data_IF_478747369815
#
_entry.id   IF_478747369815
#
_cell.length_a   1.000
_cell.length_b   1.000
_cell.length_c   1.000
_cell.angle_alpha   90.00
_cell.angle_beta   90.00
_cell.angle_gamma   90.00
#
_symmetry.space_group_name_H-M   'P 1'
#
loop_
_entity.id
_entity.type
_entity.pdbx_description
1 polymer ?
#
# COMPACT_ATOMS: atom_id res chain seq x y z
N UNK A 1 14.68 -9.79 0.26
CA UNK A 1 14.18 -9.74 -0.74
C UNK A 1 15.24 -9.50 -1.92
N UNK A 2 15.18 -9.72 -3.06
CA UNK A 2 16.17 -9.90 -4.01
C UNK A 2 15.62 -8.51 -5.58
N UNK A 3 16.54 -8.78 -6.21
CA UNK A 3 16.53 -7.11 -7.13
C UNK A 3 15.85 -7.38 -8.10
N UNK A 4 14.78 -8.82 -8.62
CA UNK A 4 13.78 -9.06 -9.26
C UNK A 4 12.31 -8.43 -8.61
N UNK A 5 12.42 -8.91 -7.23
CA UNK A 5 11.13 -8.90 -6.59
C UNK A 5 11.10 -7.53 -6.17
N UNK A 6 12.16 -6.31 -6.38
CA UNK A 6 12.27 -5.31 -5.56
C UNK A 6 11.52 -4.44 -7.14
N UNK A 7 12.08 -4.88 -8.18
CA UNK A 7 11.20 -4.60 -9.40
C UNK A 7 9.76 -4.86 -9.69
N UNK A 8 9.49 -5.99 -9.38
CA UNK A 8 8.05 -6.57 -9.58
C UNK A 8 7.35 -5.90 -8.92
N UNK A 9 7.66 -5.73 -7.72
CA UNK A 9 6.90 -4.96 -6.11
C UNK A 9 7.15 -3.25 -6.99
N UNK A 10 7.84 -2.60 -7.44
CA UNK A 10 7.66 -1.29 -7.96
C UNK A 10 6.76 -1.53 -8.99
N UNK A 11 6.81 -2.06 -9.76
CA UNK A 11 6.16 -2.45 -11.18
C UNK A 11 4.20 -2.60 -10.40
N UNK A 12 3.96 -3.05 -9.90
CA UNK A 12 3.22 -3.39 -9.05
C UNK A 12 2.26 -2.37 -8.45
N UNK A 13 2.63 -1.83 -7.73
CA UNK A 13 2.71 -0.65 -6.71
C UNK A 13 2.13 0.60 -7.53
N UNK A 14 3.24 0.95 -9.02
CA UNK A 14 3.12 1.68 -9.74
C UNK A 14 1.52 1.61 -10.35
N UNK A 15 1.24 0.60 -11.15
CA UNK A 15 0.13 0.07 -11.27
C UNK A 15 -0.93 0.62 -10.73
N UNK A 16 -0.85 -0.18 -9.38
CA UNK A 16 -2.01 -0.03 -8.31
C UNK A 16 -2.26 1.40 -7.85
N UNK A 17 -1.40 2.02 -7.49
CA UNK A 17 -1.68 3.61 -6.86
C UNK A 17 -1.80 4.45 -7.91
N UNK A 18 -1.02 4.35 -9.23
CA UNK A 18 -1.20 5.15 -10.26
C UNK A 18 -0.25 6.36 -10.32
N UNK A 19 0.95 5.61 -10.09
CA UNK A 19 2.07 6.79 -9.54
C UNK A 19 3.27 5.98 -10.31
N UNK A 20 3.95 6.22 -11.13
CA UNK A 20 5.65 6.42 -12.09
C UNK A 20 6.36 6.87 -10.26
N UNK A 21 6.58 7.87 -9.85
CA UNK A 21 7.36 8.07 -8.92
C UNK A 21 7.51 7.65 -7.83
N UNK A 22 6.41 6.32 -7.45
CA UNK A 22 6.83 4.92 -6.83
C UNK A 22 7.94 4.63 -6.75
N UNK A 23 8.98 4.03 -5.93
CA UNK A 23 9.81 3.38 -5.69
C UNK A 23 10.10 2.65 -4.71
N UNK A 24 10.46 1.24 -5.24
CA UNK A 24 10.90 0.07 -3.91
C UNK A 24 12.46 -0.07 -3.93
N UNK A 25 13.16 0.04 -2.85
CA UNK A 25 14.59 -0.28 -2.56
C UNK A 25 14.30 -1.37 -1.54
N UNK A 26 15.60 -1.90 -1.14
CA UNK A 26 15.65 -2.94 -0.12
C UNK A 26 15.71 -1.91 1.40
N UNK A 27 15.32 -2.37 2.15
CA UNK A 27 15.15 -1.96 3.69
C UNK A 27 16.69 -1.85 4.22
N UNK A 28 17.62 -0.31 4.77
CA UNK A 28 18.39 -0.47 4.98
C UNK A 28 18.72 -0.93 6.03
N UNK A 29 17.85 -1.24 7.12
CA UNK A 29 17.80 -1.85 8.39
C UNK A 29 18.06 -3.31 8.30
N UNK A 30 16.57 -4.05 7.44
CA UNK A 30 16.78 -5.14 6.92
C UNK A 30 16.76 -5.27 5.81
N UNK A 31 17.55 -6.08 4.94
CA UNK A 31 17.49 -6.04 3.88
C UNK A 31 16.53 -7.53 2.99
N UNK A 32 15.67 -8.11 3.72
CA UNK A 32 14.37 -8.94 3.81
C UNK A 32 13.71 -8.20 3.69
N UNK A 33 13.71 -7.32 4.05
CA UNK A 33 12.31 -5.77 3.94
C UNK A 33 12.73 -5.32 2.53
N UNK A 34 11.48 -4.27 2.65
CA UNK A 34 11.85 -3.28 1.35
C UNK A 34 11.18 -2.04 2.13
N UNK A 35 11.49 -0.62 1.54
CA UNK A 35 10.90 0.44 1.59
C UNK A 35 10.65 1.37 0.44
N UNK A 36 9.33 1.60 0.68
CA UNK A 36 8.73 2.22 -0.27
C UNK A 36 8.92 3.83 -0.49
N UNK A 37 9.13 4.40 -1.21
CA UNK A 37 9.32 5.85 -1.85
C UNK A 37 8.91 7.04 -3.00
N UNK A 38 8.38 7.82 -2.57
CA UNK A 38 7.95 8.82 -3.09
C UNK A 38 8.33 10.56 -3.06
N UNK A 39 9.47 10.35 -4.49
CA UNK A 39 10.26 11.21 -4.35
C UNK A 39 11.33 10.85 -3.62
N UNK A 40 12.11 11.73 -2.36
CA UNK A 40 13.01 11.85 -1.31
C UNK A 40 12.00 11.29 -0.18
N UNK A 41 11.32 11.14 0.04
CA UNK A 41 10.53 10.40 1.25
C UNK A 41 9.92 8.97 1.34
N UNK A 42 10.52 7.97 2.34
CA UNK A 42 9.87 7.06 2.49
C UNK A 42 8.40 6.95 2.79
N UNK A 43 7.86 6.38 2.26
CA UNK A 43 5.88 6.58 2.71
C UNK A 43 5.75 5.18 3.24
N UNK A 44 6.00 3.79 3.04
CA UNK A 44 5.57 2.94 3.35
C UNK A 44 6.47 1.75 3.77
N UNK A 45 6.61 0.75 3.93
CA UNK A 45 7.47 -0.76 3.94
C UNK A 45 6.72 -1.59 3.43
N UNK A 46 7.47 -2.91 3.27
CA UNK A 46 6.64 -3.95 2.50
C UNK A 46 7.78 -5.61 3.43
N UNK A 47 7.30 -5.79 4.09
CA UNK A 47 7.57 -6.93 4.72
C UNK A 47 7.52 -8.60 3.77
N UNK A 48 8.16 -9.34 4.07
CA UNK A 48 7.54 -10.70 3.44
C UNK A 48 7.52 -11.61 4.57
N UNK A 49 6.53 -12.16 3.69
CA UNK A 49 5.61 -13.54 5.20
C UNK A 49 5.75 -14.49 3.67
N UNK A 50 6.82 -15.82 4.26
CA UNK A 50 7.01 -17.34 3.03
C UNK A 50 6.78 -18.19 4.43
N UNK A 51 5.67 -17.93 5.27
CA UNK A 51 4.72 -19.61 6.10
C UNK A 51 4.45 -20.27 5.30
N UNK A 52 4.15 -21.34 5.08
CA UNK A 52 3.76 -22.66 4.66
C UNK A 52 4.17 -22.10 3.06
N UNK A 53 5.06 -22.17 2.06
CA UNK A 53 5.79 -22.08 1.37
C UNK A 53 4.66 -21.17 0.05
N UNK A 54 3.75 -20.26 0.58
CA UNK A 54 3.09 -19.17 -0.59
C UNK A 54 4.01 -17.83 0.21
N UNK A 55 4.47 -17.53 -0.88
CA UNK A 55 5.08 -16.22 -0.70
C UNK A 55 4.56 -14.75 -0.90
N UNK A 56 4.20 -14.37 0.39
CA UNK A 56 3.54 -13.32 0.04
C UNK A 56 4.22 -11.53 0.41
N UNK A 57 3.82 -10.82 0.20
CA UNK A 57 4.25 -9.27 0.76
C UNK A 57 2.98 -8.49 1.30
N UNK A 58 3.37 -8.27 2.63
CA UNK A 58 2.51 -7.17 3.34
C UNK A 58 3.23 -5.67 3.17
N UNK A 59 2.33 -5.32 2.35
CA UNK A 59 2.57 -3.53 2.31
C UNK A 59 1.63 -2.42 3.30
N UNK A 60 2.79 -1.89 3.91
CA UNK A 60 2.00 -1.36 4.87
C UNK A 60 2.48 0.49 4.92
N UNK A 61 1.90 1.13 4.58
CA UNK A 61 1.76 3.04 5.16
C UNK A 61 1.06 3.43 5.89
N UNK A 62 1.85 4.49 6.70
CA UNK A 62 0.59 5.23 8.08
C UNK A 62 0.44 6.36 6.99
N UNK A 63 -1.01 6.78 7.57
CA UNK A 63 -2.15 8.10 7.02
C UNK A 63 -2.01 8.91 7.70
N UNK A 64 -1.42 9.99 8.21
CA UNK A 64 -1.21 10.83 9.48
C UNK A 64 -2.86 11.96 9.16
N UNK A 65 -3.95 11.27 8.58
CA UNK A 65 -4.97 12.16 8.63
C UNK A 65 -6.49 11.51 8.74
N UNK A 66 -7.60 12.29 9.31
CA UNK A 66 -8.34 11.89 9.89
C UNK A 66 -9.31 11.10 8.84
N UNK A 67 -10.48 10.48 8.55
CA UNK A 67 -11.40 9.85 7.51
C UNK A 67 -12.29 10.72 6.95
N UNK A 68 -12.07 11.97 7.40
CA UNK A 68 -13.04 13.53 6.52
C UNK A 68 -12.60 13.69 4.96
N UNK A 69 -10.96 13.40 5.56
CA UNK A 69 -10.09 14.40 4.55
C UNK A 69 -9.27 12.84 3.81
N UNK A 70 -9.47 11.23 4.12
CA UNK A 70 -8.66 10.45 3.68
C UNK A 70 -8.50 10.42 2.30
N UNK A 71 -9.83 10.22 1.84
CA UNK A 71 -9.60 9.91 0.12
C UNK A 71 -8.84 11.73 -0.62
N UNK A 72 -9.46 12.70 0.00
CA UNK A 72 -8.49 13.28 -1.04
C UNK A 72 -6.84 13.34 -0.47
N UNK A 73 -6.84 13.08 0.90
CA UNK A 73 -5.07 12.76 1.29
C UNK A 73 -4.22 11.71 0.13
N UNK A 74 -4.67 10.51 -0.44
CA UNK A 74 -4.71 9.98 -0.97
C UNK A 74 -4.42 10.19 -2.26
N UNK A 75 -5.61 10.96 -2.72
CA UNK A 75 -5.56 11.36 -4.33
C UNK A 75 -4.66 12.51 -4.61
N UNK A 76 -4.31 13.30 -3.68
CA UNK A 76 -3.20 14.40 -3.78
C UNK A 76 -1.85 13.45 -3.68
N UNK A 77 -1.65 12.41 -2.57
CA UNK A 77 -0.46 11.95 -2.53
C UNK A 77 -0.01 11.21 -3.72
N UNK A 78 -0.42 10.55 -4.40
CA UNK A 78 -0.39 9.50 -5.95
C UNK A 78 -0.59 10.41 -6.77
N UNK A 79 -0.70 11.94 -6.97
CA UNK A 79 -1.52 12.31 -8.41
C UNK A 79 -2.78 11.48 -8.58
N UNK A 80 -3.45 10.79 -8.15
CA UNK A 80 -4.28 9.67 -8.93
C UNK A 80 -6.15 9.80 -8.52
N UNK A 81 -6.82 10.86 -9.05
CA UNK A 81 -8.35 10.46 -9.24
C UNK A 81 -9.00 9.42 -9.02
N UNK A 82 -8.36 8.36 -9.60
CA UNK A 82 -9.10 6.89 -9.82
C UNK A 82 -9.35 6.72 -8.59
N UNK A 83 -8.38 6.51 -7.23
CA UNK A 83 -8.43 6.03 -6.13
C UNK A 83 -9.80 6.58 -5.42
N UNK A 84 -10.59 5.41 -4.84
CA UNK A 84 -11.68 5.77 -3.97
C UNK A 84 -11.68 4.97 -3.14
N UNK A 85 -12.31 5.25 -1.70
CA UNK A 85 -12.54 4.58 -0.53
C UNK A 85 -14.38 4.19 -0.28
N UNK A 86 -13.97 2.88 -0.24
CA UNK A 86 -15.36 2.32 0.09
C UNK A 86 -15.65 1.73 1.28
N UNK A 87 -16.79 1.98 1.76
CA UNK A 87 -17.26 1.53 3.49
C UNK A 87 -17.56 0.17 3.38
N UNK A 88 -16.50 -0.35 4.75
CA UNK A 88 -16.38 -2.09 4.80
C UNK A 88 -17.86 -2.43 5.44
N UNK A 89 -19.12 -2.24 4.97
CA UNK A 89 -20.13 -2.47 5.88
C UNK A 89 -20.24 -1.82 6.74
N UNK A 90 -20.72 -2.18 7.75
CA UNK A 90 -20.95 -1.53 9.38
C UNK A 90 -19.98 -0.66 9.94
N UNK A 91 -18.92 -1.51 9.50
CA UNK A 91 -17.09 -1.41 10.02
C UNK A 91 -17.07 -0.19 10.02
N UNK A 92 -16.89 1.34 11.33
CA UNK A 92 -16.55 2.41 11.26
C UNK A 92 -15.41 2.79 11.78
N UNK A 93 -14.29 1.65 11.91
CA UNK A 93 -13.11 1.69 11.94
C UNK A 93 -12.25 0.92 10.67
N UNK A 94 -12.74 0.84 9.51
CA UNK A 94 -11.87 0.35 8.14
C UNK A 94 -12.82 0.41 7.32
N UNK A 95 -12.10 0.86 5.78
CA UNK A 95 -12.87 1.12 4.96
C UNK A 95 -11.59 0.30 3.88
N UNK A 96 -12.20 0.32 2.70
CA UNK A 96 -11.48 -0.46 1.36
C UNK A 96 -10.81 0.43 0.64
N UNK A 97 -9.52 0.76 0.12
CA UNK A 97 -8.78 1.57 -0.95
C UNK A 97 -9.33 0.70 -2.21
N UNK A 98 -9.85 1.46 -3.00
CA UNK A 98 -9.27 1.18 -4.80
C UNK A 98 -9.18 1.70 -5.16
N UNK A 99 -9.09 1.41 -6.74
CA UNK A 99 -9.10 2.01 -7.80
C UNK A 99 -9.81 1.62 -9.35
N UNK A 100 -10.43 2.39 -9.48
CA UNK A 100 -11.36 2.17 -10.79
C UNK A 100 -12.51 0.87 -10.64
N UNK A 101 -12.63 1.32 -9.07
CA UNK A 101 -13.85 -0.27 -9.20
C UNK A 101 -13.16 -1.43 -8.23
N UNK A 102 -11.90 -1.61 -8.76
CA UNK A 102 -11.26 -2.83 -8.26
C UNK A 102 -10.59 -2.70 -6.82
N UNK A 103 -10.55 -3.62 -5.89
CA UNK A 103 -10.15 -3.25 -4.42
C UNK A 103 -8.03 -3.61 -4.41
N UNK A 104 -8.21 -2.93 -3.90
CA UNK A 104 -6.23 -2.55 -3.70
C UNK A 104 -6.01 -2.97 -2.29
N UNK A 105 -6.76 -2.96 -0.88
CA UNK A 105 -6.42 -2.91 0.62
C UNK A 105 -7.35 -2.91 1.30
N UNK A 106 -6.58 -2.75 2.66
CA UNK A 106 -7.82 -2.11 3.58
C UNK A 106 -6.75 -1.44 4.17
N UNK A 107 -7.86 -0.35 4.98
CA UNK A 107 -7.34 1.39 5.15
C UNK A 107 -7.81 1.17 6.72
N UNK A 108 -7.58 0.61 7.89
CA UNK A 108 -7.73 0.45 9.39
C UNK A 108 -7.21 1.44 10.04
N UNK A 109 -8.35 2.30 11.06
CA UNK A 109 -7.92 3.35 12.17
C UNK A 109 -7.03 2.96 12.99
N UNK A 110 -5.71 3.51 13.37
CA UNK A 110 -4.97 3.30 14.83
C UNK A 110 -5.33 3.33 16.21
N UNK A 111 -6.39 4.94 15.88
CA UNK A 111 -7.00 4.72 16.98
C UNK A 111 -8.47 5.23 16.97
N UNK A 112 -8.86 5.10 18.37
CA UNK A 112 -10.71 5.43 18.55
C UNK A 112 -11.23 6.88 18.27
N UNK A 113 -10.33 7.71 17.87
CA UNK A 113 -10.45 8.84 17.75
C UNK A 113 -10.77 9.10 16.02
N UNK A 114 -10.23 8.35 15.29
CA UNK A 114 -10.26 8.00 13.93
C UNK A 114 -9.35 8.95 13.07
N UNK A 115 -7.97 9.72 13.86
CA UNK A 115 -7.23 10.47 13.53
C UNK A 115 -6.00 10.14 12.78
N UNK A 116 -5.70 8.97 12.39
CA UNK A 116 -4.91 8.21 12.01
C UNK A 116 -5.09 6.98 11.14
N UNK A 117 -4.77 6.38 10.29
CA UNK A 117 -4.92 5.21 9.50
C UNK A 117 -3.96 4.64 9.19
N UNK A 118 -4.19 3.09 8.91
CA UNK A 118 -2.69 2.55 8.02
C UNK A 118 -3.37 1.67 6.96
N UNK A 119 -2.91 1.83 5.65
CA UNK A 119 -3.15 1.20 4.61
C UNK A 119 -2.32 -0.34 4.60
N UNK A 120 -3.07 -1.18 4.38
CA UNK A 120 -2.41 -2.65 4.15
C UNK A 120 -3.03 -3.31 2.96
N UNK A 121 -2.21 -4.07 2.31
CA UNK A 121 -2.25 -4.50 0.74
C UNK A 121 -1.37 -5.56 1.10
N UNK A 122 -1.98 -7.09 0.89
CA UNK A 122 -1.31 -8.09 0.41
C UNK A 122 -1.85 -8.59 -0.70
N UNK A 123 0.21 -8.20 -0.99
CA UNK A 123 0.35 -8.94 -2.77
C UNK A 123 1.13 -9.99 -2.40
N UNK A 124 0.26 -10.78 -3.62
CA UNK A 124 0.60 -12.37 -4.28
C UNK A 124 1.62 -12.83 -4.79
N UNK A 125 2.42 -13.44 -5.22
CA UNK A 125 3.11 -13.90 -6.38
C UNK A 125 2.49 -13.62 -7.63
N UNK A 126 1.57 -14.11 -7.62
CA UNK A 126 0.82 -13.95 -8.74
C UNK A 126 0.43 -12.37 -9.06
N UNK A 127 -0.09 -11.59 -8.62
CA UNK A 127 0.14 -10.66 -8.58
C UNK A 127 1.67 -9.64 -9.13
N UNK A 128 2.79 -10.29 -9.12
CA UNK A 128 3.78 -9.93 -9.27
C UNK A 128 3.90 -10.64 -10.49
N UNK A 129 3.67 -11.38 -11.03
CA UNK A 129 3.60 -12.06 -12.65
C UNK A 129 2.45 -11.01 -13.71
N UNK A 130 3.48 -10.39 -13.90
CA UNK A 130 2.62 -9.85 -15.91
C UNK A 130 2.59 -10.82 -16.38
N UNK A 131 1.96 -10.57 -17.00
CA UNK A 131 2.03 -11.05 -18.55
C UNK A 131 3.10 -10.68 -19.90
#
# INVERSE_FOLDING_TARGET
>A
MDKTELRKLQAFLRRALGNEGVRVTADPKNPDDAAVHLGERRIASISVDDEDGDRSFAFEMKIPVGREVLQSYLRKLFENDRLSIVARGRKMDSVELNADGEFLGVISADDPKLSSFTLQVAILDFDLEEE
#
